data_IF_594975679314
#
_entry.id   IF_594975679314
#
_cell.length_a   1.000
_cell.length_b   1.000
_cell.length_c   1.000
_cell.angle_alpha   90.00
_cell.angle_beta   90.00
_cell.angle_gamma   90.00
#
_symmetry.space_group_name_H-M   'P 1'
#
loop_
_entity.id
_entity.type
_entity.pdbx_description
1 polymer ?
#
# COMPACT_ATOMS: atom_id res chain seq x y z
N UNK A 1 -52.77 42.87 4.18
CA UNK A 1 -51.41 42.61 3.84
C UNK A 1 -50.55 42.03 4.38
N UNK A 2 -50.02 40.94 4.38
CA UNK A 2 -49.35 40.09 4.99
C UNK A 2 -47.40 40.53 4.51
N UNK A 3 -46.72 40.35 6.07
CA UNK A 3 -45.67 41.10 5.79
C UNK A 3 -44.43 39.83 5.70
N UNK A 4 -43.56 39.66 4.22
CA UNK A 4 -43.14 38.62 4.05
C UNK A 4 -41.88 38.89 4.87
N UNK A 5 -41.76 38.23 5.61
CA UNK A 5 -40.39 38.08 6.45
C UNK A 5 -39.02 37.79 5.16
N UNK A 6 -38.17 38.57 4.67
CA UNK A 6 -36.93 37.82 4.53
C UNK A 6 -36.17 37.65 5.26
N UNK A 7 -35.81 35.62 5.58
CA UNK A 7 -34.90 35.36 5.98
C UNK A 7 -33.55 35.98 5.54
N UNK A 8 -32.93 36.79 6.25
CA UNK A 8 -31.52 37.35 6.21
C UNK A 8 -30.60 36.50 4.92
N UNK A 9 -29.57 36.93 4.68
CA UNK A 9 -28.83 36.17 3.85
C UNK A 9 -27.11 35.59 4.42
N UNK A 10 -27.39 36.11 5.99
CA UNK A 10 -26.15 35.34 7.20
C UNK A 10 -26.56 33.54 7.51
N UNK A 11 -27.50 33.94 7.27
CA UNK A 11 -28.05 32.19 7.84
C UNK A 11 -27.57 31.53 6.69
N UNK A 12 -27.76 31.47 5.70
CA UNK A 12 -27.29 30.65 4.37
C UNK A 12 -25.36 30.84 4.18
N UNK A 13 -25.14 31.78 4.52
CA UNK A 13 -23.70 31.93 4.48
C UNK A 13 -22.81 31.00 5.42
N UNK A 14 -23.71 30.81 6.95
CA UNK A 14 -23.27 30.21 7.97
C UNK A 14 -23.40 28.73 7.77
N UNK A 15 -24.15 28.58 7.12
CA UNK A 15 -24.42 27.25 6.66
C UNK A 15 -23.15 26.61 5.69
N UNK A 16 -23.07 27.52 4.69
CA UNK A 16 -21.94 27.13 3.60
C UNK A 16 -20.32 27.30 4.15
N UNK A 17 -20.46 28.27 5.36
CA UNK A 17 -19.29 27.80 5.80
C UNK A 17 -19.09 26.60 7.11
N UNK A 18 -20.01 26.60 7.76
CA UNK A 18 -20.33 25.08 8.28
C UNK A 18 -20.21 23.39 7.60
N UNK A 19 -20.80 23.59 6.40
CA UNK A 19 -20.62 22.55 5.28
C UNK A 19 -18.87 22.36 4.74
N UNK A 20 -18.28 24.10 4.49
CA UNK A 20 -17.06 23.45 4.19
C UNK A 20 -16.46 23.34 5.11
N UNK A 21 -16.51 23.46 6.13
CA UNK A 21 -15.59 23.48 7.35
C UNK A 21 -15.59 21.77 7.81
N UNK A 22 -17.23 21.08 8.06
CA UNK A 22 -17.17 19.82 7.70
C UNK A 22 -16.50 19.27 6.67
N UNK A 23 -16.60 19.16 5.56
CA UNK A 23 -15.74 19.12 4.32
C UNK A 23 -13.98 19.37 4.21
N UNK A 24 -13.60 20.32 5.38
CA UNK A 24 -12.44 20.50 5.50
C UNK A 24 -11.98 19.54 6.74
N UNK A 25 -12.87 19.67 8.18
CA UNK A 25 -12.69 18.53 8.76
C UNK A 25 -12.03 17.26 8.46
N UNK A 26 -13.45 16.57 7.73
CA UNK A 26 -13.54 15.94 7.28
C UNK A 26 -12.42 15.10 6.43
N UNK A 27 -11.51 16.20 5.51
CA UNK A 27 -10.28 15.64 4.45
C UNK A 27 -9.24 15.65 5.24
N UNK A 28 -8.93 16.15 6.80
CA UNK A 28 -7.96 16.15 7.50
C UNK A 28 -8.00 15.20 8.53
N UNK A 29 -8.25 14.10 8.22
CA UNK A 29 -8.43 12.99 9.15
C UNK A 29 -7.52 11.41 8.91
N UNK A 30 -7.13 10.52 9.76
CA UNK A 30 -6.59 9.37 9.39
C UNK A 30 -8.12 8.83 8.75
N UNK A 31 -7.75 7.67 8.13
CA UNK A 31 -8.86 6.60 7.70
C UNK A 31 -9.57 5.52 9.08
N UNK A 32 -10.43 5.24 9.11
CA UNK A 32 -11.48 4.96 10.29
C UNK A 32 -11.41 3.72 9.63
N UNK A 33 -11.90 2.78 10.76
CA UNK A 33 -11.91 1.47 11.13
C UNK A 33 -12.15 0.86 9.27
N UNK A 34 -13.53 1.52 8.81
CA UNK A 34 -14.09 0.97 7.83
C UNK A 34 -13.36 1.05 6.47
N UNK A 35 -13.19 2.22 6.92
CA UNK A 35 -12.15 2.83 5.67
C UNK A 35 -10.80 2.43 5.22
N UNK A 36 -9.86 1.61 6.56
CA UNK A 36 -8.95 0.67 6.19
C UNK A 36 -8.95 -0.66 5.84
N UNK A 37 -10.64 -1.07 6.44
CA UNK A 37 -10.77 -2.52 5.47
C UNK A 37 -10.96 -2.44 4.18
N UNK A 38 -11.60 -1.33 3.44
CA UNK A 38 -11.89 -0.72 2.57
C UNK A 38 -10.55 -0.77 1.17
N UNK A 39 -9.81 -0.29 2.12
CA UNK A 39 -8.28 -0.27 1.56
C UNK A 39 -7.41 -1.58 1.48
N UNK A 40 -7.72 -2.37 2.65
CA UNK A 40 -7.37 -3.62 2.86
C UNK A 40 -7.88 -4.57 1.43
N UNK A 41 -8.89 -4.39 1.28
CA UNK A 41 -9.82 -5.11 0.84
C UNK A 41 -9.33 -4.52 -0.82
N UNK A 42 -9.33 -3.95 -1.47
CA UNK A 42 -8.66 -3.16 -2.67
C UNK A 42 -6.87 -3.97 -2.87
N UNK A 43 -5.88 -3.63 -2.07
CA UNK A 43 -4.49 -4.22 -1.95
C UNK A 43 -4.90 -5.78 -2.09
N UNK A 44 -5.53 -6.27 -1.21
CA UNK A 44 -5.86 -7.63 -1.76
C UNK A 44 -6.54 -8.18 -3.12
N UNK A 45 -7.36 -7.58 -3.21
CA UNK A 45 -8.01 -7.43 -4.71
C UNK A 45 -7.16 -7.05 -5.60
N UNK A 46 -6.35 -6.11 -5.88
CA UNK A 46 -5.17 -5.72 -6.79
C UNK A 46 -3.98 -7.15 -6.70
N UNK A 47 -3.70 -7.64 -5.85
CA UNK A 47 -2.24 -8.14 -5.66
C UNK A 47 -2.64 -9.38 -6.00
N UNK A 48 -4.26 -9.81 -6.06
CA UNK A 48 -4.76 -11.26 -6.48
C UNK A 48 -5.01 -11.62 -8.00
N UNK A 49 -5.06 -10.16 -8.61
CA UNK A 49 -5.37 -9.62 -10.43
C UNK A 49 -4.17 -9.59 -11.26
N UNK A 50 -3.07 -8.88 -10.22
CA UNK A 50 -1.93 -8.27 -10.41
C UNK A 50 -1.04 -10.56 -10.36
N UNK A 51 -1.38 -10.67 -10.04
CA UNK A 51 -0.40 -12.39 -9.80
C UNK A 51 -1.30 -12.93 -10.94
N UNK A 52 -2.87 -13.05 -10.77
CA UNK A 52 -3.30 -13.86 -12.28
C UNK A 52 -3.02 -13.58 -13.84
N UNK A 53 -2.86 -12.23 -13.58
CA UNK A 53 -3.09 -11.35 -15.11
C UNK A 53 -1.59 -11.39 -15.75
N UNK A 54 -0.17 -11.49 -15.00
CA UNK A 54 1.29 -11.70 -15.55
C UNK A 54 1.44 -13.69 -15.49
N UNK A 55 1.16 -13.86 -14.17
CA UNK A 55 1.04 -15.64 -15.03
C UNK A 55 0.09 -16.40 -16.34
N UNK A 56 -0.62 -15.40 -16.46
CA UNK A 56 -1.80 -15.95 -17.68
C UNK A 56 -1.03 -15.08 -18.76
N UNK A 57 -0.19 -14.37 -18.77
CA UNK A 57 0.03 -13.52 -20.02
C UNK A 57 1.25 -14.16 -20.63
N UNK A 58 2.36 -14.66 -19.52
CA UNK A 58 3.72 -15.16 -19.57
C UNK A 58 3.87 -16.65 -20.06
N UNK A 59 2.71 -17.27 -19.20
CA UNK A 59 2.68 -18.85 -19.28
C UNK A 59 1.38 -19.70 -20.04
N UNK A 60 0.02 -18.83 -20.12
CA UNK A 60 -1.23 -19.14 -20.61
C UNK A 60 -2.05 -19.03 -19.21
N UNK A 61 -3.19 -19.37 -19.94
CA UNK A 61 -4.28 -19.27 -18.93
C UNK A 61 -4.28 -20.11 -17.80
N UNK A 62 -4.21 -20.09 -16.44
CA UNK A 62 -4.17 -20.88 -15.73
C UNK A 62 -3.24 -21.12 -15.30
N UNK A 63 -2.06 -21.24 -16.00
CA UNK A 63 -0.55 -21.68 -15.55
C UNK A 63 0.24 -20.75 -14.96
N UNK A 64 1.28 -21.15 -14.06
CA UNK A 64 2.11 -20.58 -13.72
C UNK A 64 3.89 -21.64 -13.70
N UNK A 65 4.55 -20.46 -13.11
CA UNK A 65 5.86 -21.20 -13.44
C UNK A 65 5.85 -22.04 -12.28
N UNK A 66 6.87 -23.43 -12.29
CA UNK A 66 6.75 -24.45 -11.47
C UNK A 66 8.22 -24.08 -10.38
N UNK A 67 7.86 -24.25 -9.25
CA UNK A 67 9.00 -23.66 -8.54
C UNK A 67 10.65 -23.88 -8.78
N UNK A 68 10.68 -25.18 -9.29
CA UNK A 68 11.96 -25.77 -9.57
C UNK A 68 12.69 -24.95 -10.65
N UNK A 69 11.57 -23.94 -11.29
CA UNK A 69 11.98 -22.74 -12.24
C UNK A 69 12.44 -21.48 -12.14
N UNK A 70 12.29 -20.90 -10.79
CA UNK A 70 11.98 -20.05 -9.78
C UNK A 70 13.70 -19.32 -9.87
N UNK A 71 14.45 -20.32 -9.44
CA UNK A 71 16.16 -19.98 -8.98
C UNK A 71 16.63 -19.20 -11.30
N UNK A 72 15.95 -20.00 -11.85
CA UNK A 72 16.77 -20.04 -12.93
C UNK A 72 16.24 -18.79 -13.77
N UNK A 73 17.35 -18.37 -14.91
CA UNK A 73 17.47 -17.06 -15.58
C UNK A 73 16.01 -16.95 -16.71
N UNK A 74 15.61 -16.29 -16.98
CA UNK A 74 14.45 -16.38 -18.24
C UNK A 74 14.69 -16.54 -19.22
N UNK A 75 16.37 -15.82 -19.17
CA UNK A 75 16.88 -15.58 -20.88
C UNK A 75 18.15 -15.82 -20.53
N UNK A 76 18.39 -17.24 -21.08
CA UNK A 76 19.64 -17.54 -20.92
C UNK A 76 21.15 -16.73 -21.67
N UNK A 77 20.74 -15.75 -21.84
CA UNK A 77 22.30 -15.22 -22.77
C UNK A 77 22.60 -14.11 -22.66
N UNK A 78 21.84 -13.11 -21.39
CA UNK A 78 22.23 -12.17 -21.13
C UNK A 78 23.11 -12.30 -19.58
N UNK A 79 24.35 -11.54 -19.46
CA UNK A 79 25.21 -11.67 -18.36
C UNK A 79 24.48 -10.71 -17.37
N UNK A 80 24.30 -11.63 -15.98
CA UNK A 80 23.26 -10.91 -15.10
C UNK A 80 22.27 -10.85 -15.28
N UNK A 81 21.16 -11.71 -16.04
CA UNK A 81 19.57 -11.72 -16.29
C UNK A 81 19.26 -11.77 -14.82
N UNK A 82 18.07 -11.26 -14.32
CA UNK A 82 17.68 -11.41 -13.11
C UNK A 82 16.91 -12.53 -13.02
N UNK A 83 17.08 -13.45 -12.28
CA UNK A 83 15.75 -15.01 -12.13
C UNK A 83 14.39 -14.10 -12.19
N UNK A 84 13.87 -15.88 -12.67
CA UNK A 84 12.56 -15.72 -12.65
C UNK A 84 11.88 -15.17 -11.23
N UNK A 85 12.15 -15.15 -10.03
CA UNK A 85 11.77 -15.00 -9.03
C UNK A 85 11.28 -13.51 -9.08
N UNK A 86 12.89 -12.75 -9.47
CA UNK A 86 13.13 -11.60 -9.08
C UNK A 86 12.05 -10.49 -10.17
N UNK A 87 12.34 -11.45 -11.61
CA UNK A 87 11.46 -10.99 -12.52
C UNK A 87 10.02 -10.93 -12.36
N UNK A 88 9.46 -12.14 -12.36
CA UNK A 88 8.24 -12.11 -11.77
C UNK A 88 7.83 -11.32 -10.61
N UNK A 89 8.19 -11.20 -9.58
CA UNK A 89 8.45 -9.97 -8.66
C UNK A 89 8.45 -8.34 -8.90
N UNK A 90 9.06 -8.19 -10.23
CA UNK A 90 8.66 -6.91 -10.48
C UNK A 90 7.69 -6.50 -11.16
N UNK A 91 7.08 -7.38 -12.30
CA UNK A 91 6.12 -7.48 -13.32
C UNK A 91 4.97 -7.48 -12.22
N UNK A 92 4.78 -8.13 -11.25
CA UNK A 92 3.33 -8.18 -10.71
C UNK A 92 3.38 -7.07 -9.70
N UNK A 93 4.42 -6.74 -9.23
CA UNK A 93 4.51 -5.36 -7.96
C UNK A 93 4.01 -4.47 -9.38
N UNK A 94 4.30 -4.08 -10.50
CA UNK A 94 4.16 -2.80 -11.25
C UNK A 94 2.62 -3.22 -11.90
N UNK A 95 1.94 -4.30 -12.01
CA UNK A 95 0.59 -4.22 -12.89
C UNK A 95 -0.30 -4.35 -11.04
N UNK A 96 0.25 -4.62 -9.96
CA UNK A 96 -0.51 -4.00 -8.75
C UNK A 96 -0.82 -2.75 -8.14
N UNK A 97 0.50 -2.25 -8.65
CA UNK A 97 0.69 -0.50 -8.20
C UNK A 97 -0.29 -0.16 -9.21
N UNK A 98 -0.27 -0.39 -10.37
CA UNK A 98 -1.16 0.13 -11.35
C UNK A 98 -2.54 0.19 -10.71
N UNK A 99 -3.06 -0.82 -10.15
CA UNK A 99 -4.87 -1.07 -10.21
C UNK A 99 -4.81 -0.40 -8.69
N UNK A 100 -3.65 -0.51 -7.67
CA UNK A 100 -3.84 0.10 -6.55
C UNK A 100 -4.28 1.15 -6.45
N UNK A 101 -3.24 2.03 -7.23
CA UNK A 101 -3.16 3.32 -7.67
C UNK A 101 -4.20 4.02 -8.00
N UNK A 102 -5.45 3.31 -9.27
CA UNK A 102 -6.59 3.75 -10.16
C UNK A 102 -8.01 3.39 -9.01
N UNK A 103 -7.87 2.22 -8.02
CA UNK A 103 -9.10 2.01 -7.39
C UNK A 103 -8.20 3.20 -5.93
N UNK A 104 -7.65 3.20 -4.91
CA UNK A 104 -7.68 4.21 -4.23
C UNK A 104 -7.40 5.40 -4.32
N UNK A 105 -7.03 5.97 -5.65
CA UNK A 105 -7.18 7.35 -6.31
C UNK A 105 -9.08 8.03 -6.21
N UNK A 106 -9.04 6.94 -7.02
CA UNK A 106 -10.87 6.71 -6.42
C UNK A 106 -11.57 7.46 -5.56
N UNK A 107 -11.16 6.43 -4.70
CA UNK A 107 -11.71 6.72 -2.60
C UNK A 107 -11.35 7.48 -1.95
N UNK A 108 -9.60 7.34 -2.00
CA UNK A 108 -9.22 7.65 -0.67
C UNK A 108 -7.82 8.61 -1.82
N UNK A 109 -8.19 9.31 -2.15
CA UNK A 109 -6.83 10.42 -3.04
C UNK A 109 -5.97 11.26 -2.46
N UNK A 110 -5.77 11.21 -1.19
CA UNK A 110 -5.25 12.15 -0.15
C UNK A 110 -4.92 11.33 0.28
N UNK A 111 -4.99 9.73 0.70
CA UNK A 111 -4.19 9.23 2.43
C UNK A 111 -3.28 8.04 2.09
N UNK A 112 -2.80 8.17 0.71
CA UNK A 112 -2.18 6.92 0.66
C UNK A 112 -0.94 7.72 -0.30
N UNK A 113 0.63 6.53 -0.55
CA UNK A 113 1.85 6.75 -1.42
C UNK A 113 2.06 5.39 -1.73
N UNK A 114 2.07 5.56 -2.77
CA UNK A 114 3.40 3.95 -3.38
C UNK A 114 4.78 4.42 -3.31
N UNK A 115 5.30 3.52 -3.20
CA UNK A 115 6.96 2.91 -2.49
C UNK A 115 7.36 4.42 -2.07
N UNK A 116 6.64 5.16 -1.25
CA UNK A 116 7.43 6.34 -0.48
C UNK A 116 8.87 6.28 -0.07
N UNK A 117 10.11 6.77 -0.23
CA UNK A 117 11.30 6.55 0.76
C UNK A 117 11.33 7.45 2.04
N UNK A 118 11.30 6.77 2.96
CA UNK A 118 10.99 7.31 4.25
C UNK A 118 12.22 7.20 4.82
N UNK A 119 12.68 7.50 5.86
CA UNK A 119 13.37 7.78 6.76
C UNK A 119 13.29 8.57 8.30
N UNK A 120 13.98 7.79 9.49
CA UNK A 120 14.29 8.98 10.31
C UNK A 120 15.01 9.74 10.77
N UNK A 121 15.04 11.25 11.24
CA UNK A 121 16.07 12.05 11.41
C UNK A 121 16.65 11.64 12.67
N UNK A 122 17.54 11.65 12.47
CA UNK A 122 18.92 10.84 13.86
C UNK A 122 18.46 12.02 15.04
N UNK A 123 17.95 13.17 15.22
CA UNK A 123 18.12 14.08 16.27
C UNK A 123 16.74 14.25 17.24
N UNK A 124 15.84 14.43 15.83
CA UNK A 124 14.28 14.40 16.36
C UNK A 124 13.52 13.47 16.28
N UNK A 125 13.91 11.96 15.47
CA UNK A 125 12.78 11.08 15.58
C UNK A 125 11.74 11.19 14.81
N UNK A 126 11.74 12.20 13.38
CA UNK A 126 10.43 12.64 12.70
C UNK A 126 10.86 11.45 11.56
N UNK A 127 9.66 10.98 11.32
CA UNK A 127 9.45 10.50 9.99
C UNK A 127 9.92 11.95 8.85
N UNK A 128 10.65 11.47 7.77
CA UNK A 128 10.63 12.78 6.40
C UNK A 128 10.76 11.79 5.47
N UNK A 129 10.21 12.39 4.18
CA UNK A 129 10.44 12.07 2.85
C UNK A 129 12.13 12.14 2.44
N UNK A 130 12.52 11.23 1.92
CA UNK A 130 13.99 11.34 1.14
C UNK A 130 14.08 11.18 0.08
N UNK A 131 15.26 11.11 -0.75
CA UNK A 131 15.89 10.84 -2.26
C UNK A 131 16.93 10.19 -1.91
N UNK A 132 17.50 10.05 -0.27
CA UNK A 132 18.79 9.41 -0.16
C UNK A 132 18.46 7.69 0.02
N UNK A 133 18.98 6.92 -0.94
CA UNK A 133 19.35 5.42 -0.49
C UNK A 133 19.42 4.90 0.82
N UNK A 134 20.81 5.26 0.74
CA UNK A 134 21.29 5.10 2.51
C UNK A 134 20.80 5.46 3.82
N UNK A 135 20.13 5.00 4.42
CA UNK A 135 19.55 4.70 5.97
C UNK A 135 17.83 5.07 5.31
N UNK A 136 17.56 4.53 4.51
CA UNK A 136 16.05 4.62 4.00
C UNK A 136 15.31 3.71 3.78
N UNK A 137 13.80 3.51 4.12
CA UNK A 137 12.97 2.13 3.85
C UNK A 137 12.66 2.73 3.04
N UNK A 138 11.71 2.07 2.08
CA UNK A 138 10.80 1.56 0.96
C UNK A 138 10.03 0.85 0.96
N UNK A 139 8.66 1.46 1.82
CA UNK A 139 7.44 0.17 1.79
C UNK A 139 6.95 0.40 0.73
N UNK A 140 6.39 -0.84 0.07
CA UNK A 140 5.37 -0.69 -1.33
C UNK A 140 4.19 0.32 -1.00
N UNK A 141 3.53 0.37 -0.02
CA UNK A 141 2.67 1.18 0.42
C UNK A 141 2.21 1.72 1.82
N UNK A 142 2.21 3.00 1.74
CA UNK A 142 1.95 3.96 3.25
C UNK A 142 0.63 4.33 2.87
N UNK A 143 -0.11 3.73 3.89
CA UNK A 143 -1.65 4.79 4.03
C UNK A 143 -1.18 5.52 5.42
N UNK A 144 -1.61 7.00 4.98
CA UNK A 144 -1.37 8.09 5.98
C UNK A 144 -2.28 9.45 6.12
N UNK A 145 -1.58 10.01 6.96
CA UNK A 145 -3.08 11.84 7.33
C UNK A 145 -2.91 12.31 6.19
N UNK A 146 -4.29 12.55 5.77
CA UNK A 146 -4.77 12.96 4.20
C UNK A 146 -3.39 14.13 4.11
N UNK A 147 -2.56 13.71 2.84
CA UNK A 147 -1.41 14.84 2.46
C UNK A 147 -0.39 15.34 3.03
N UNK A 148 -0.29 14.44 4.07
CA UNK A 148 0.99 14.29 4.59
C UNK A 148 1.50 12.66 4.70
N UNK A 149 2.31 12.44 4.00
CA UNK A 149 3.30 10.75 3.54
C UNK A 149 4.28 10.97 5.22
N UNK A 150 4.29 11.70 5.97
CA UNK A 150 5.15 11.22 6.97
C UNK A 150 4.72 11.05 8.04
N UNK A 151 3.21 11.37 8.32
CA UNK A 151 2.44 11.08 8.99
C UNK A 151 1.48 9.98 9.25
N UNK A 152 2.33 8.54 9.12
CA UNK A 152 1.71 7.09 8.55
C UNK A 152 1.18 6.85 9.84
N UNK A 153 -0.01 6.24 9.07
CA UNK A 153 -1.00 4.88 9.54
C UNK A 153 -0.79 3.82 9.17
N UNK A 154 -0.68 3.01 8.38
CA UNK A 154 -0.69 2.04 8.05
C UNK A 154 0.68 1.52 6.80
N UNK A 155 1.64 0.25 6.83
CA UNK A 155 2.45 -0.02 6.07
C UNK A 155 2.26 -0.90 5.58
N UNK A 156 2.19 -0.97 4.32
CA UNK A 156 1.86 -2.73 3.55
C UNK A 156 2.93 -3.27 2.55
N UNK A 157 3.19 -4.39 2.39
CA UNK A 157 4.63 -4.44 1.77
C UNK A 157 3.87 -6.12 0.92
N UNK A 158 4.04 -5.52 -0.35
CA UNK A 158 3.15 -6.78 -1.24
C UNK A 158 4.41 -8.09 -1.28
N UNK A 159 3.90 -9.26 -1.72
CA UNK A 159 5.05 -10.29 -1.69
C UNK A 159 4.33 -11.03 -2.69
N UNK A 160 4.96 -11.49 -3.71
CA UNK A 160 4.46 -12.20 -4.69
C UNK A 160 5.11 -13.69 -4.72
N UNK A 161 4.83 -14.55 -4.28
CA UNK A 161 5.86 -16.04 -4.34
C UNK A 161 5.81 -16.33 -6.14
N UNK A 162 7.05 -17.01 -6.53
CA UNK A 162 7.51 -17.51 -7.53
C UNK A 162 6.96 -19.05 -7.57
N UNK A 163 5.82 -19.10 -8.44
CA UNK A 163 5.66 -20.61 -8.83
C UNK A 163 3.82 -21.01 -7.85
N UNK A 164 3.76 -21.56 -7.65
CA UNK A 164 2.74 -22.37 -6.89
C UNK A 164 2.39 -22.97 -5.58
N UNK A 165 3.08 -22.08 -4.50
CA UNK A 165 3.72 -22.52 -3.48
C UNK A 165 2.07 -22.30 -2.51
N UNK A 166 1.15 -23.57 -2.46
CA UNK A 166 -0.07 -23.15 -1.40
C UNK A 166 0.85 -23.07 -0.24
N UNK A 167 0.87 -22.45 0.79
CA UNK A 167 1.13 -22.54 2.10
C UNK A 167 2.57 -22.15 2.54
N UNK A 168 3.21 -21.64 2.10
CA UNK A 168 4.89 -21.08 2.06
C UNK A 168 4.40 -20.25 3.07
N UNK A 169 5.43 -20.44 4.61
CA UNK A 169 5.51 -19.01 5.32
C UNK A 169 6.23 -17.85 4.66
N UNK A 170 5.97 -16.84 4.35
CA UNK A 170 6.33 -15.98 3.89
C UNK A 170 7.38 -14.95 4.86
N UNK A 171 6.71 -15.25 6.29
CA UNK A 171 7.80 -15.09 7.32
C UNK A 171 9.59 -15.68 7.16
N UNK A 172 10.34 -15.24 6.31
CA UNK A 172 11.24 -15.55 6.34
C UNK A 172 12.49 -14.66 7.09
N UNK A 173 13.03 -15.11 7.58
CA UNK A 173 14.18 -13.99 8.66
C UNK A 173 14.33 -12.50 8.11
N UNK A 174 14.67 -12.65 6.30
CA UNK A 174 14.96 -10.91 6.00
C UNK A 174 13.58 -10.11 6.11
N UNK A 175 12.18 -10.70 5.94
CA UNK A 175 10.68 -10.60 6.06
C UNK A 175 10.61 -9.80 7.12
N UNK A 176 10.95 -10.49 8.34
CA UNK A 176 10.97 -10.28 9.47
C UNK A 176 11.40 -9.15 9.95
N UNK A 177 13.04 -9.19 9.68
CA UNK A 177 13.56 -7.94 9.98
C UNK A 177 13.05 -6.17 8.87
N UNK A 178 12.45 -6.79 7.51
CA UNK A 178 12.56 -5.64 6.83
C UNK A 178 10.95 -4.99 7.62
N UNK A 179 10.02 -6.11 8.23
CA UNK A 179 8.28 -5.75 8.81
C UNK A 179 8.83 -5.01 10.06
N UNK A 180 9.90 -5.50 10.76
CA UNK A 180 10.91 -4.83 11.94
C UNK A 180 11.23 -3.38 11.71
N UNK A 181 11.83 -3.34 10.69
CA UNK A 181 12.27 -2.00 9.83
C UNK A 181 11.41 -0.61 10.35
N UNK A 182 9.79 -1.73 9.04
CA UNK A 182 9.14 -0.82 9.48
C UNK A 182 8.09 -0.09 10.29
N UNK A 183 8.02 -1.28 11.05
CA UNK A 183 7.71 -0.80 12.52
C UNK A 183 7.82 0.61 13.18
N UNK A 184 9.43 0.29 12.81
CA UNK A 184 10.07 1.72 14.06
C UNK A 184 10.04 3.24 12.75
N UNK A 185 9.02 3.19 11.81
CA UNK A 185 8.48 4.09 11.42
C UNK A 185 7.71 4.36 11.94
N UNK A 186 6.82 3.54 12.92
CA UNK A 186 5.78 4.30 13.35
C UNK A 186 4.30 3.86 12.84
N UNK A 187 3.40 4.47 13.28
CA UNK A 187 1.76 4.41 12.59
C UNK A 187 1.23 3.35 13.59
N UNK A 188 -0.52 3.75 13.26
CA UNK A 188 -1.41 2.98 13.88
C UNK A 188 -1.78 1.62 14.48
N UNK A 189 -1.42 1.20 13.35
CA UNK A 189 -1.47 -0.41 12.34
C UNK A 189 0.01 -0.81 12.55
N UNK A 190 0.33 -2.11 13.02
CA UNK A 190 1.35 -3.18 12.61
C UNK A 190 1.89 -2.86 11.24
N UNK A 191 2.78 -3.25 10.89
CA UNK A 191 2.75 -3.49 9.10
C UNK A 191 2.51 -4.62 8.79
N UNK A 192 2.12 -5.21 7.90
CA UNK A 192 1.58 -6.25 7.15
C UNK A 192 1.93 -6.44 6.04
N UNK A 193 1.97 -7.79 5.68
CA UNK A 193 2.49 -8.22 4.20
C UNK A 193 1.12 -8.47 3.54
N UNK A 194 0.78 -8.23 2.02
CA UNK A 194 -0.30 -8.50 1.24
C UNK A 194 0.18 -9.72 0.06
N UNK A 195 0.13 -10.66 0.12
CA UNK A 195 0.12 -11.63 -0.47
C UNK A 195 -1.26 -12.64 -1.33
N UNK A 196 -0.97 -12.55 -2.62
CA UNK A 196 -2.50 -13.13 -3.43
C UNK A 196 -3.20 -14.47 -2.71
N UNK A 197 -2.38 -15.56 -2.15
CA UNK A 197 -2.82 -16.54 -1.11
C UNK A 197 -3.29 -16.11 -0.17
N UNK A 198 -3.02 -15.54 1.01
CA UNK A 198 -3.12 -15.60 2.25
C UNK A 198 -3.63 -14.18 2.46
N UNK A 199 -3.82 -13.11 2.10
CA UNK A 199 -4.36 -12.38 2.17
C UNK A 199 -3.70 -10.97 2.70
N UNK A 200 -3.70 -10.36 4.18
CA UNK A 200 -3.46 -9.49 5.22
C UNK A 200 -2.76 -10.23 5.69
N UNK A 201 -1.40 -10.17 6.56
CA UNK A 201 -0.36 -11.42 7.34
C UNK A 201 0.10 -10.36 7.76
N UNK A 202 -0.26 -10.43 9.45
CA UNK A 202 0.83 -9.07 10.67
C UNK A 202 1.48 -9.91 11.46
N UNK A 203 2.21 -9.81 11.49
CA UNK A 203 2.74 -10.62 12.63
C UNK A 203 2.51 -10.61 13.87
N UNK A 204 2.22 -11.94 14.36
CA UNK A 204 2.01 -11.67 16.00
C UNK A 204 2.93 -10.99 16.55
N UNK A 205 2.46 -10.09 17.71
CA UNK A 205 2.94 -9.84 18.53
C UNK A 205 3.64 -10.30 19.36
N UNK A 206 4.58 -11.72 19.82
CA UNK A 206 4.54 -12.07 20.74
C UNK A 206 5.03 -11.40 21.87
N UNK A 207 4.33 -11.54 23.26
CA UNK A 207 4.58 -11.36 24.33
C UNK A 207 5.71 -10.80 25.08
#
# INVERSE_FOLDING_TARGET
VPATVRVAPAAEKLVQVAEALQGLLTVSRFLDGSQKKAVETILVTCVREANTQVDNELFGQGRSLPDSECGKEPIAKEKRAPTWRRHLGKLKHEAAFACIQQRLSARFPDNFSIEPRLRRDGITQDVMLTDRWGGSLQPDIVVHFARNATRIQCIYDLKFPCGYEVGTNPWTPAVVSQMNAYGRLGGECPPALVTPQLAILRQSRTP
#
